data_IF_922325407119
#
_entry.id   IF_922325407119
#
_cell.length_a   1.000
_cell.length_b   1.000
_cell.length_c   1.000
_cell.angle_alpha   90.00
_cell.angle_beta   90.00
_cell.angle_gamma   90.00
#
_symmetry.space_group_name_H-M   'P 1'
#
loop_
_entity.id
_entity.type
_entity.pdbx_description
1 polymer ?
#
# COMPACT_ATOMS: atom_id res chain seq x y z
N UNK A 1 0.45 35.14 -46.88
CA UNK A 1 -0.78 34.27 -46.96
C UNK A 1 -0.10 33.04 -45.83
N UNK A 2 0.74 32.44 -45.42
CA UNK A 2 1.25 31.17 -44.75
C UNK A 2 0.71 31.23 -43.34
N UNK A 3 0.39 32.21 -42.42
CA UNK A 3 -0.33 32.56 -41.07
C UNK A 3 -1.74 32.96 -41.03
N UNK A 4 -2.75 32.71 -42.42
CA UNK A 4 -3.70 32.69 -42.51
C UNK A 4 -4.29 31.49 -42.90
N UNK A 5 -3.46 30.63 -43.54
CA UNK A 5 -3.26 29.36 -43.88
C UNK A 5 -3.09 28.11 -42.59
N UNK A 6 -2.48 28.50 -41.69
CA UNK A 6 -2.22 27.58 -40.67
C UNK A 6 -2.90 28.18 -39.92
N UNK A 7 -3.76 28.46 -39.53
CA UNK A 7 -5.00 29.11 -38.48
C UNK A 7 -6.07 28.29 -39.35
N UNK A 8 -6.50 28.33 -40.65
CA UNK A 8 -7.46 27.75 -41.29
C UNK A 8 -7.26 26.14 -41.25
N UNK A 9 -5.99 26.04 -41.36
CA UNK A 9 -5.71 24.36 -40.80
C UNK A 9 -5.85 24.11 -39.50
N UNK A 10 -5.45 24.74 -38.86
CA UNK A 10 -5.77 24.53 -37.28
C UNK A 10 -7.09 24.51 -37.18
N UNK A 11 -8.13 25.61 -37.71
CA UNK A 11 -9.61 25.60 -37.55
C UNK A 11 -9.96 24.19 -38.16
N UNK A 12 -9.54 23.41 -39.16
CA UNK A 12 -9.72 22.79 -40.26
C UNK A 12 -9.77 20.84 -39.07
N UNK A 13 -8.41 21.19 -38.19
CA UNK A 13 -8.48 19.70 -37.58
C UNK A 13 -9.05 20.01 -36.17
N UNK A 14 -8.91 21.09 -35.64
CA UNK A 14 -10.35 21.52 -34.59
C UNK A 14 -11.61 20.63 -35.23
N UNK A 15 -12.42 21.21 -36.70
CA UNK A 15 -13.86 20.91 -37.17
C UNK A 15 -13.78 19.34 -37.08
N UNK A 16 -12.34 18.63 -37.68
CA UNK A 16 -12.43 16.80 -37.68
C UNK A 16 -12.32 16.26 -36.91
N UNK A 17 -12.23 16.82 -35.60
CA UNK A 17 -11.96 16.69 -34.15
C UNK A 17 -13.74 16.36 -33.48
N UNK A 18 -14.27 16.28 -33.75
CA UNK A 18 -15.84 16.66 -33.80
C UNK A 18 -15.91 15.74 -31.91
N UNK A 19 -15.22 14.72 -31.57
CA UNK A 19 -15.48 14.00 -30.28
C UNK A 19 -14.27 14.64 -29.41
N UNK A 20 -13.45 15.82 -29.63
CA UNK A 20 -12.45 16.92 -28.76
C UNK A 20 -13.41 17.79 -28.03
N UNK A 21 -14.11 18.03 -27.05
CA UNK A 21 -14.54 18.90 -26.03
C UNK A 21 -13.35 18.98 -25.15
N UNK A 22 -13.28 20.02 -25.06
CA UNK A 22 -12.42 21.26 -23.93
C UNK A 22 -13.05 21.26 -22.35
N UNK A 23 -14.36 21.23 -22.29
CA UNK A 23 -14.84 20.94 -21.09
C UNK A 23 -14.50 19.98 -20.17
N UNK A 24 -14.00 19.74 -18.82
CA UNK A 24 -13.26 19.21 -18.15
C UNK A 24 -14.48 17.88 -17.36
N UNK A 25 -14.75 18.02 -17.31
CA UNK A 25 -16.93 17.53 -16.93
C UNK A 25 -16.98 16.78 -17.99
N UNK A 26 -17.15 16.62 -19.36
CA UNK A 26 -17.50 16.18 -20.23
C UNK A 26 -16.15 15.04 -20.70
N UNK A 27 -14.67 15.42 -20.70
CA UNK A 27 -13.91 14.74 -21.00
C UNK A 27 -13.49 13.57 -19.73
N UNK A 28 -14.26 13.85 -18.14
CA UNK A 28 -14.00 13.09 -17.79
C UNK A 28 -15.16 11.89 -17.46
N UNK A 29 -16.31 12.36 -18.33
CA UNK A 29 -17.59 11.23 -17.81
C UNK A 29 -17.31 10.51 -19.57
N UNK A 30 -16.54 10.63 -20.64
CA UNK A 30 -16.13 10.35 -21.10
C UNK A 30 -15.38 9.08 -21.11
N UNK A 31 -14.07 9.53 -20.26
CA UNK A 31 -13.22 8.26 -19.81
C UNK A 31 -13.45 7.51 -19.04
N UNK A 32 -14.57 7.63 -17.35
CA UNK A 32 -15.34 7.01 -17.07
C UNK A 32 -16.38 6.02 -18.04
N UNK A 33 -16.70 6.29 -18.97
CA UNK A 33 -17.62 6.25 -19.72
C UNK A 33 -17.27 4.47 -20.49
N UNK A 34 -16.06 4.74 -20.42
CA UNK A 34 -15.26 3.33 -21.33
C UNK A 34 -15.37 2.20 -20.08
N UNK A 35 -15.22 2.24 -18.96
CA UNK A 35 -15.40 1.06 -17.95
C UNK A 35 -16.57 0.64 -17.56
N UNK A 36 -16.64 -0.63 -18.01
CA UNK A 36 -17.77 -1.63 -17.53
C UNK A 36 -18.70 -1.36 -16.14
N UNK A 37 -20.09 -1.62 -15.75
CA UNK A 37 -20.55 -1.82 -14.79
C UNK A 37 -20.05 -3.10 -14.16
N UNK A 38 -19.44 -3.33 -12.78
CA UNK A 38 -19.33 -4.61 -12.32
C UNK A 38 -20.87 -5.67 -11.69
N UNK A 39 -20.31 -6.86 -12.10
CA UNK A 39 -20.98 -8.01 -11.76
C UNK A 39 -20.94 -7.84 -9.99
N UNK A 40 -21.97 -8.55 -9.09
CA UNK A 40 -21.81 -9.18 -8.07
C UNK A 40 -20.63 -9.76 -8.10
N UNK A 41 -20.66 -10.97 -8.65
CA UNK A 41 -19.61 -11.62 -8.76
C UNK A 41 -18.05 -11.43 -8.80
N UNK A 42 -18.16 -10.35 -10.13
CA UNK A 42 -17.25 -9.65 -10.22
C UNK A 42 -16.34 -8.72 -8.91
N UNK A 43 -17.17 -8.21 -8.10
CA UNK A 43 -16.99 -7.38 -7.36
C UNK A 43 -16.31 -8.06 -6.07
N UNK A 44 -16.62 -9.35 -5.96
CA UNK A 44 -16.23 -9.72 -4.95
C UNK A 44 -14.93 -11.00 -5.45
N UNK A 45 -14.51 -11.06 -6.68
CA UNK A 45 -13.18 -11.30 -7.36
C UNK A 45 -12.57 -10.52 -6.92
N UNK A 46 -12.40 -9.30 -7.36
CA UNK A 46 -11.98 -8.20 -6.98
C UNK A 46 -11.26 -7.91 -5.73
N UNK A 47 -12.78 -8.24 -4.78
CA UNK A 47 -12.23 -8.06 -3.46
C UNK A 47 -11.30 -9.11 -2.83
N UNK A 48 -11.83 -10.40 -3.03
CA UNK A 48 -10.07 -11.64 -2.89
C UNK A 48 -9.20 -11.41 -3.78
N UNK A 49 -9.08 -10.63 -4.96
CA UNK A 49 -7.30 -10.41 -5.48
C UNK A 49 -6.75 -8.75 -4.61
N UNK A 50 -7.65 -8.16 -4.03
CA UNK A 50 -7.56 -7.50 -3.23
C UNK A 50 -6.27 -8.09 -1.47
N UNK A 51 -6.98 -9.10 -1.21
CA UNK A 51 -7.01 -9.75 0.12
C UNK A 51 -5.64 -10.08 -0.27
N UNK A 52 -5.23 -10.85 -1.46
CA UNK A 52 -4.13 -11.59 -1.87
C UNK A 52 -3.33 -11.16 -1.87
N UNK A 53 -3.38 -9.41 -2.87
CA UNK A 53 -2.10 -9.13 -2.76
C UNK A 53 -1.96 -8.51 -1.20
N UNK A 54 -2.76 -7.96 -0.23
CA UNK A 54 -2.47 -7.63 1.10
C UNK A 54 -1.78 -8.87 1.91
N UNK A 55 -2.57 -10.37 1.48
CA UNK A 55 -2.00 -11.39 2.15
C UNK A 55 -0.27 -11.87 1.79
N UNK A 56 0.18 -11.43 0.52
CA UNK A 56 1.34 -11.58 -0.16
C UNK A 56 2.24 -10.51 0.66
N UNK A 57 2.27 -9.57 0.84
CA UNK A 57 2.60 -8.48 1.32
C UNK A 57 3.31 -8.62 2.79
N UNK A 58 1.96 -9.45 3.88
CA UNK A 58 1.75 -10.04 5.46
C UNK A 58 3.14 -11.22 5.26
N UNK A 59 2.66 -12.14 3.93
CA UNK A 59 3.14 -13.35 4.07
C UNK A 59 5.14 -12.67 3.90
N UNK A 60 5.39 -11.76 3.47
CA UNK A 60 6.42 -11.28 2.98
C UNK A 60 7.04 -10.61 4.33
N UNK A 61 6.50 -9.48 4.90
CA UNK A 61 6.96 -8.95 6.14
C UNK A 61 7.15 -10.25 7.20
N UNK A 62 6.85 -11.18 7.20
CA UNK A 62 7.36 -12.24 8.10
C UNK A 62 8.73 -12.91 7.94
N UNK A 63 9.41 -12.73 7.05
CA UNK A 63 10.86 -13.02 6.62
C UNK A 63 11.54 -11.57 6.60
N UNK A 64 10.73 -10.60 7.12
CA UNK A 64 12.03 -9.75 8.13
C UNK A 64 12.22 -10.26 9.30
N UNK A 65 13.74 -10.10 9.86
CA UNK A 65 13.93 -10.21 10.72
C UNK A 65 13.39 -9.31 11.85
N UNK A 66 12.95 -9.52 13.13
CA UNK A 66 12.05 -8.28 14.04
C UNK A 66 11.07 -8.06 13.76
N UNK A 67 10.21 -8.41 12.60
CA UNK A 67 9.04 -7.87 11.78
C UNK A 67 7.81 -8.42 12.98
N UNK A 68 7.89 -9.67 13.20
CA UNK A 68 7.14 -10.26 13.44
C UNK A 68 7.12 -9.96 15.23
N UNK A 69 8.23 -9.98 15.47
CA UNK A 69 8.83 -9.45 17.11
C UNK A 69 7.90 -8.23 17.23
N UNK A 70 8.10 -7.05 16.83
CA UNK A 70 7.69 -5.89 16.92
C UNK A 70 6.18 -5.42 16.81
N UNK A 71 5.43 -7.12 16.45
CA UNK A 71 4.04 -6.94 16.24
C UNK A 71 3.61 -7.89 17.43
N UNK A 72 4.71 -8.56 17.43
CA UNK A 72 3.98 -9.40 19.35
C UNK A 72 4.11 -8.47 20.31
N UNK A 73 5.32 -7.45 20.27
CA UNK A 73 5.26 -6.28 20.98
C UNK A 73 4.26 -5.25 21.49
N UNK A 74 3.74 -4.98 20.01
CA UNK A 74 2.55 -4.35 19.99
C UNK A 74 1.21 -5.23 20.70
N UNK A 75 1.36 -6.73 20.25
CA UNK A 75 0.26 -7.04 20.63
C UNK A 75 0.14 -6.67 22.60
N UNK A 76 1.46 -7.45 23.28
CA UNK A 76 1.65 -7.42 24.18
C UNK A 76 1.23 -5.94 24.87
N UNK A 77 1.34 -5.07 24.41
CA UNK A 77 1.34 -3.44 24.78
C UNK A 77 -0.13 -3.24 25.00
N UNK A 78 -1.13 -3.92 24.08
CA UNK A 78 -2.82 -3.97 24.30
C UNK A 78 -3.24 -5.23 25.41
N UNK A 79 -2.10 -5.78 25.70
CA UNK A 79 -2.63 -6.20 27.20
C UNK A 79 -2.46 -5.94 29.06
N UNK A 80 -1.19 -4.68 28.55
CA UNK A 80 -1.07 -4.20 29.50
C UNK A 80 -2.14 -3.91 30.62
N UNK A 81 -2.19 -4.37 31.94
CA UNK A 81 -3.09 -3.76 32.53
C UNK A 81 -3.18 -2.53 33.62
N UNK A 82 -2.01 -1.96 33.13
CA UNK A 82 -1.46 -0.56 33.64
C UNK A 82 -2.23 0.47 32.72
N UNK A 83 -2.07 0.58 31.44
CA UNK A 83 -2.41 1.46 30.42
C UNK A 83 -2.83 0.42 28.93
N UNK A 84 -3.54 -0.11 28.89
CA UNK A 84 -4.48 -1.48 28.08
C UNK A 84 -4.62 -0.42 26.85
N UNK A 85 -3.42 -0.67 25.70
CA UNK A 85 -3.88 0.15 24.42
C UNK A 85 -4.79 -1.14 23.69
N UNK A 86 -5.90 -0.21 23.02
CA UNK A 86 -6.87 -1.06 21.90
C UNK A 86 -6.18 -2.11 21.08
N UNK A 87 -7.09 -3.14 21.03
CA UNK A 87 -6.35 -4.09 19.94
C UNK A 87 -6.99 -3.81 18.54
N UNK A 88 -8.39 -2.91 18.49
CA UNK A 88 -7.80 -2.08 17.14
C UNK A 88 -7.17 -0.91 16.73
N UNK A 89 -6.52 -0.91 17.85
CA UNK A 89 -4.91 -0.18 16.78
C UNK A 89 -4.08 -0.49 16.80
N UNK A 90 -4.15 -2.16 16.46
CA UNK A 90 -2.73 -3.27 16.10
C UNK A 90 -3.50 -3.15 14.78
N UNK A 91 -4.68 -4.32 14.59
CA UNK A 91 -5.42 -5.58 13.78
C UNK A 91 -6.99 -5.03 13.87
N UNK A 92 -7.74 -4.95 12.83
CA UNK A 92 -8.91 -5.11 12.83
C UNK A 92 -9.48 -6.23 12.54
N UNK A 93 -8.64 -7.63 11.95
CA UNK A 93 -9.32 -8.55 11.99
C UNK A 93 -8.18 -9.56 11.11
N UNK A 94 -9.06 -10.82 11.01
CA UNK A 94 -7.98 -11.69 10.25
C UNK A 94 -8.81 -12.26 8.60
N UNK A 95 -7.74 -12.15 7.76
CA UNK A 95 -8.09 -12.52 6.24
C UNK A 95 -8.41 -14.70 6.06
N UNK A 96 -8.82 -14.96 6.45
CA UNK A 96 -8.68 -16.43 6.82
C UNK A 96 -10.13 -16.86 5.19
N UNK A 97 -8.84 -17.44 4.35
CA UNK A 97 -9.59 -18.04 2.91
C UNK A 97 -10.68 -19.10 3.10
N UNK A 98 -10.49 -20.19 4.03
CA UNK A 98 -11.52 -20.52 4.28
C UNK A 98 -13.22 -20.07 5.08
N UNK A 99 -13.24 -18.92 4.98
CA UNK A 99 -14.47 -18.44 5.85
C UNK A 99 -15.48 -18.21 4.80
N UNK A 100 -16.58 -18.63 4.55
CA UNK A 100 -17.55 -19.20 3.75
C UNK A 100 -18.07 -17.75 3.50
N UNK A 101 -19.17 -17.25 2.69
CA UNK A 101 -19.80 -16.14 2.32
C UNK A 101 -21.59 -16.18 3.05
N UNK A 102 -21.62 -15.79 4.19
CA UNK A 102 -23.11 -16.13 4.75
C UNK A 102 -23.60 -15.19 3.40
N UNK A 103 -24.99 -15.98 3.33
CA UNK A 103 -26.22 -15.62 2.46
C UNK A 103 -26.72 -14.68 3.10
N UNK A 104 -26.61 -13.67 2.26
CA UNK A 104 -27.28 -12.08 2.50
C UNK A 104 -28.19 -11.93 2.91
N UNK A 105 -28.54 -10.90 4.29
CA UNK A 105 -29.84 -10.80 4.71
C UNK A 105 -29.61 -9.18 4.07
N UNK A 106 -30.45 -9.09 3.34
CA UNK A 106 -30.75 -7.56 2.64
C UNK A 106 -30.94 -6.36 4.55
N UNK A 107 -29.91 -6.38 4.66
CA UNK A 107 -30.08 -5.06 5.55
C UNK A 107 -30.95 -3.70 5.39
N UNK A 108 -32.08 -3.57 5.69
CA UNK A 108 -32.68 -2.54 5.37
C UNK A 108 -31.42 -0.97 5.39
N UNK A 109 -31.31 -0.72 4.41
CA UNK A 109 -31.08 0.85 4.71
C UNK A 109 -31.77 1.46 6.17
N UNK A 110 -30.86 2.50 6.71
CA UNK A 110 -31.80 3.32 8.07
C UNK A 110 -32.80 4.26 6.52
N UNK A 111 -33.91 4.08 6.68
CA UNK A 111 -35.20 5.17 6.27
C UNK A 111 -34.62 6.38 6.44
N UNK A 112 -34.86 7.47 4.85
CA UNK A 112 -34.31 8.38 5.11
C UNK A 112 -35.48 9.42 5.64
N UNK A 113 -34.41 10.04 6.85
CA UNK A 113 -35.28 11.03 6.83
C UNK A 113 -35.45 12.57 5.88
N UNK A 114 -36.86 12.58 5.17
CA UNK A 114 -36.63 13.64 4.75
C UNK A 114 -36.08 15.21 4.50
N UNK A 115 -35.28 15.11 3.96
CA UNK A 115 -34.77 16.82 3.92
C UNK A 115 -36.28 17.50 3.67
N UNK A 116 -36.79 18.25 4.91
CA UNK A 116 -37.46 19.82 4.82
C UNK A 116 -37.16 20.28 3.54
N UNK A 117 -38.48 20.75 2.58
CA UNK A 117 -38.02 21.62 1.97
C UNK A 117 -38.17 23.10 2.64
N UNK A 118 -36.87 24.04 2.60
CA UNK A 118 -36.97 24.97 2.93
C UNK A 118 -37.38 25.79 1.90
N UNK A 119 -38.55 26.05 1.95
CA UNK A 119 -39.14 27.50 1.71
C UNK A 119 -38.29 28.91 1.86
N UNK A 120 -38.71 29.66 1.02
CA UNK A 120 -37.59 31.09 1.15
C UNK A 120 -38.72 31.69 2.07
N UNK A 121 -37.74 32.53 2.76
CA UNK A 121 -38.49 33.27 3.94
C UNK A 121 -37.43 34.07 4.46
N UNK A 122 -37.06 35.54 3.85
CA UNK A 122 -35.88 36.34 4.62
C UNK A 122 -36.19 35.86 5.99
N UNK A 123 -34.32 36.25 6.29
CA UNK A 123 -33.92 36.77 7.31
C UNK A 123 -33.91 37.88 7.92
N UNK A 124 -34.33 38.07 9.18
CA UNK A 124 -33.83 39.32 9.78
C UNK A 124 -33.78 38.36 11.34
N UNK A 125 -32.78 38.92 12.26
CA UNK A 125 -32.63 38.91 13.08
C UNK A 125 -31.22 37.68 13.94
N UNK A 126 -30.53 38.16 14.88
CA UNK A 126 -29.05 37.98 14.88
C UNK A 126 -30.06 36.77 16.41
N UNK A 127 -28.35 35.97 16.95
CA UNK A 127 -28.86 34.77 17.63
C UNK A 127 -27.47 33.78 18.07
N UNK A 128 -26.47 34.64 18.54
CA UNK A 128 -25.49 33.58 18.61
C UNK A 128 -25.54 32.57 20.09
N UNK A 129 -25.31 31.30 19.50
CA UNK A 129 -25.54 30.03 20.02
C UNK A 129 -24.36 29.30 19.60
N UNK A 130 -22.96 29.41 20.84
CA UNK A 130 -22.02 28.40 20.88
C UNK A 130 -22.84 27.19 20.99
N UNK A 131 -22.77 25.98 20.04
CA UNK A 131 -22.80 24.50 20.26
C UNK A 131 -21.30 23.75 20.02
N UNK A 132 -20.79 22.98 20.99
CA UNK A 132 -19.37 22.21 21.24
C UNK A 132 -19.03 21.27 20.32
N UNK A 133 -17.79 21.29 19.35
CA UNK A 133 -17.41 20.27 18.64
C UNK A 133 -17.32 19.40 19.70
N UNK A 134 -18.41 18.33 19.86
CA UNK A 134 -17.76 17.02 19.93
C UNK A 134 -18.40 15.59 18.93
N UNK A 135 -16.51 15.57 18.47
CA UNK A 135 -15.75 14.73 17.94
C UNK A 135 -16.54 13.25 18.62
N UNK A 136 -17.87 13.00 18.62
CA UNK A 136 -18.23 11.49 19.07
C UNK A 136 -18.13 10.43 18.09
N UNK A 137 -17.42 10.14 17.43
CA UNK A 137 -17.12 8.80 16.36
C UNK A 137 -18.14 7.28 17.45
N UNK A 138 -18.54 7.66 17.77
CA UNK A 138 -19.91 6.85 17.93
C UNK A 138 -20.67 6.40 16.89
N UNK A 139 -20.57 5.81 16.19
CA UNK A 139 -21.12 5.09 14.61
C UNK A 139 -20.72 3.97 14.83
N UNK A 140 -21.81 2.63 15.76
CA UNK A 140 -22.36 1.51 15.50
C UNK A 140 -20.97 0.51 16.15
N UNK A 141 -21.56 -0.12 16.63
CA UNK A 141 -20.76 -1.64 17.01
C UNK A 141 -20.11 -2.01 16.11
N UNK A 142 -18.63 -1.44 15.83
CA UNK A 142 -17.89 -3.07 15.13
C UNK A 142 -17.11 -3.75 15.96
N UNK A 143 -17.67 -4.81 15.65
CA UNK A 143 -17.07 -5.86 16.16
C UNK A 143 -15.71 -5.91 16.28
N UNK A 144 -15.23 -5.36 16.99
CA UNK A 144 -13.51 -5.30 17.13
C UNK A 144 -13.06 -6.95 17.66
N UNK A 145 -11.70 -7.32 17.39
CA UNK A 145 -11.20 -8.32 17.12
C UNK A 145 -11.59 -9.28 18.08
N UNK A 146 -11.57 -10.41 18.07
CA UNK A 146 -12.37 -11.32 19.45
C UNK A 146 -10.87 -11.62 20.11
N UNK A 147 -10.95 -11.54 21.54
CA UNK A 147 -9.82 -11.31 22.11
C UNK A 147 -9.46 -12.55 22.76
N UNK A 148 -10.03 -13.73 22.32
CA UNK A 148 -9.80 -14.93 22.77
C UNK A 148 -9.12 -15.41 21.65
N UNK A 149 -9.74 -15.01 20.32
CA UNK A 149 -9.30 -15.93 18.67
C UNK A 149 -8.15 -15.01 19.01
N UNK A 150 -7.82 -13.45 19.12
CA UNK A 150 -6.91 -12.74 18.92
C UNK A 150 -5.35 -13.62 19.80
N UNK A 151 -5.91 -13.87 21.11
CA UNK A 151 -4.57 -14.18 22.39
C UNK A 151 -4.14 -15.69 21.70
N UNK A 152 -5.29 -16.51 20.86
CA UNK A 152 -4.60 -17.54 20.32
C UNK A 152 -3.67 -17.94 19.22
N UNK A 153 -4.20 -16.94 17.99
CA UNK A 153 -3.20 -16.99 17.00
C UNK A 153 -2.43 -16.05 17.45
N UNK A 154 -1.85 -15.23 18.14
CA UNK A 154 -0.54 -14.75 18.46
C UNK A 154 0.25 -15.33 19.65
N UNK A 155 -0.31 -16.28 20.23
CA UNK A 155 0.73 -17.02 20.67
C UNK A 155 1.02 -18.49 20.08
N UNK A 156 0.38 -18.48 18.99
CA UNK A 156 0.96 -19.84 17.85
C UNK A 156 2.06 -19.11 17.02
N UNK A 157 1.69 -17.60 16.58
CA UNK A 157 2.90 -16.65 16.08
C UNK A 157 3.94 -16.72 16.72
N UNK A 158 4.17 -16.75 18.24
CA UNK A 158 5.17 -16.50 19.11
C UNK A 158 5.79 -17.82 18.78
N UNK A 159 4.93 -19.18 19.18
CA UNK A 159 5.84 -20.42 19.21
C UNK A 159 6.20 -20.64 18.02
N UNK A 160 6.00 -20.10 16.74
CA UNK A 160 6.27 -20.51 15.19
C UNK A 160 7.48 -19.73 14.93
N UNK A 161 7.42 -18.45 15.78
CA UNK A 161 8.24 -17.40 15.67
C UNK A 161 9.87 -18.03 16.29
N UNK A 162 9.62 -18.63 17.53
CA UNK A 162 10.59 -18.87 17.92
C UNK A 162 11.23 -20.18 17.53
N UNK A 163 10.49 -20.98 17.33
CA UNK A 163 11.10 -22.33 15.98
C UNK A 163 11.59 -21.74 14.89
N UNK A 164 11.38 -20.51 14.13
CA UNK A 164 11.91 -19.93 12.91
C UNK A 164 13.12 -19.27 13.14
N UNK A 165 13.13 -18.24 14.61
CA UNK A 165 14.70 -17.74 15.30
C UNK A 165 15.73 -19.33 15.56
N UNK A 166 15.08 -20.20 15.92
CA UNK A 166 15.83 -21.57 16.83
C UNK A 166 16.62 -22.52 15.43
N UNK A 167 15.89 -22.25 14.35
CA UNK A 167 15.94 -22.87 13.24
C UNK A 167 17.26 -22.24 12.25
N UNK A 168 17.02 -20.72 12.03
CA UNK A 168 18.30 -20.06 11.60
C UNK A 168 19.19 -20.03 12.25
N UNK A 169 19.14 -20.04 13.73
CA UNK A 169 20.82 -19.97 14.32
C UNK A 169 20.99 -21.36 14.05
N UNK A 170 20.38 -22.37 14.20
CA UNK A 170 21.05 -23.87 13.91
C UNK A 170 21.93 -23.89 12.77
N UNK A 171 21.10 -23.49 11.97
CA UNK A 171 21.16 -24.52 10.39
C UNK A 171 21.54 -22.95 9.41
N UNK A 172 21.83 -21.81 9.81
CA UNK A 172 21.80 -20.85 8.97
C UNK A 172 20.65 -20.32 8.48
N UNK A 173 20.62 -19.22 7.52
CA UNK A 173 19.53 -18.25 6.77
C UNK A 173 19.62 -18.87 5.17
N UNK A 174 18.43 -19.12 5.25
CA UNK A 174 18.23 -19.85 3.61
C UNK A 174 18.65 -21.37 3.58
N UNK A 175 18.72 -21.77 4.69
CA UNK A 175 18.20 -23.54 4.87
C UNK A 175 17.18 -24.29 4.55
N UNK A 176 17.20 -25.24 4.23
CA UNK A 176 16.19 -25.67 4.03
C UNK A 176 14.77 -25.73 5.56
N UNK A 177 15.52 -26.34 6.53
CA UNK A 177 14.68 -26.39 7.71
C UNK A 177 14.65 -24.76 8.45
N UNK A 178 15.10 -23.90 7.78
CA UNK A 178 15.00 -22.38 8.58
C UNK A 178 13.82 -22.15 7.61
N UNK A 179 13.70 -21.89 5.95
CA UNK A 179 12.64 -21.72 5.11
C UNK A 179 11.49 -22.48 5.75
N UNK A 180 11.81 -23.82 5.99
CA UNK A 180 10.63 -24.45 5.99
C UNK A 180 9.63 -24.07 7.72
N UNK A 181 10.15 -23.54 8.47
CA UNK A 181 9.71 -23.22 9.47
C UNK A 181 9.14 -21.33 9.40
N UNK A 182 10.11 -20.99 8.42
CA UNK A 182 9.58 -19.38 7.69
C UNK A 182 8.20 -18.98 6.89
N UNK A 183 8.14 -20.40 6.28
CA UNK A 183 7.15 -20.60 5.63
C UNK A 183 5.54 -21.00 6.38
N UNK A 184 6.55 -21.64 7.77
CA UNK A 184 5.02 -22.21 8.61
C UNK A 184 4.50 -20.71 9.35
N UNK A 185 5.70 -19.88 9.76
CA UNK A 185 5.33 -18.67 10.37
C UNK A 185 4.90 -17.46 9.51
N UNK A 186 5.08 -17.92 8.20
CA UNK A 186 4.33 -16.82 7.33
C UNK A 186 2.87 -17.04 6.72
N UNK A 187 2.70 -18.45 6.88
CA UNK A 187 1.18 -18.97 6.90
C UNK A 187 0.08 -18.17 7.93
N UNK A 188 0.91 -18.48 9.48
CA UNK A 188 0.17 -18.18 10.72
C UNK A 188 0.17 -16.55 10.46
N UNK A 189 1.52 -15.39 10.12
CA UNK A 189 1.21 -13.99 9.90
C UNK A 189 0.27 -13.76 8.93
N UNK A 190 0.60 -14.25 8.13
CA UNK A 190 -0.24 -13.75 6.35
C UNK A 190 -1.90 -13.13 6.59
N UNK A 191 -2.70 -13.72 7.44
CA UNK A 191 -4.20 -13.67 7.68
C UNK A 191 -4.21 -12.49 8.39
N UNK A 192 -3.59 -11.92 9.32
CA UNK A 192 -3.45 -10.16 9.83
C UNK A 192 -3.96 -9.16 9.41
N UNK A 193 -4.92 -8.64 9.71
CA UNK A 193 -5.34 -7.25 9.03
C UNK A 193 -4.40 -6.03 9.87
N UNK A 194 -3.35 -5.66 9.53
CA UNK A 194 -2.81 -4.41 10.39
C UNK A 194 -3.45 -3.51 10.06
N UNK A 195 -3.42 -2.62 10.95
CA UNK A 195 -3.78 -1.18 10.71
C UNK A 195 -2.72 -0.56 10.53
N UNK A 196 -2.37 0.19 9.04
CA UNK A 196 -1.77 1.19 7.85
C UNK A 196 -0.50 1.53 8.63
N UNK A 197 -0.56 2.05 9.97
CA UNK A 197 0.43 2.94 10.66
C UNK A 197 1.60 1.68 10.87
N UNK A 198 1.21 0.57 11.65
CA UNK A 198 2.44 -0.54 11.62
C UNK A 198 2.57 -1.29 10.68
N UNK A 199 1.84 -1.23 9.29
CA UNK A 199 1.90 -1.84 8.10
C UNK A 199 3.75 -1.27 7.81
N UNK A 200 2.99 0.27 7.04
CA UNK A 200 4.17 1.45 6.91
C UNK A 200 5.53 1.48 7.69
N UNK A 201 4.88 1.52 9.02
CA UNK A 201 6.46 1.64 9.74
C UNK A 201 7.78 0.19 9.64
N UNK A 202 6.90 -0.88 9.12
CA UNK A 202 7.47 -2.53 8.99
C UNK A 202 8.10 -2.10 7.37
N UNK A 203 7.10 -1.51 6.47
CA UNK A 203 7.83 -1.72 4.48
C UNK A 203 8.38 -0.53 4.74
N UNK A 204 8.37 0.48 5.25
CA UNK A 204 9.04 1.74 5.27
C UNK A 204 10.40 1.52 5.45
N UNK A 205 11.14 0.79 6.34
CA UNK A 205 12.30 0.60 6.75
C UNK A 205 13.17 0.01 5.56
N UNK A 206 12.41 -1.03 5.33
CA UNK A 206 12.80 -2.42 4.21
C UNK A 206 13.31 -1.79 2.95
N UNK A 207 12.20 -0.71 2.34
CA UNK A 207 12.59 0.43 1.12
C UNK A 207 13.90 1.10 1.49
N UNK A 208 13.55 2.21 2.46
CA UNK A 208 14.67 3.39 2.77
C UNK A 208 15.91 2.26 2.46
N UNK A 209 16.30 1.05 3.43
CA UNK A 209 17.50 0.50 3.37
C UNK A 209 17.81 -0.02 1.58
N UNK A 210 16.69 -0.48 0.73
CA UNK A 210 17.05 -0.93 -0.10
C UNK A 210 17.33 0.41 -1.13
N UNK A 211 16.83 1.46 -1.10
CA UNK A 211 17.29 2.86 -1.80
C UNK A 211 18.54 2.89 -1.21
N UNK A 212 18.90 2.80 -0.14
CA UNK A 212 20.24 3.38 0.38
C UNK A 212 21.37 2.60 -0.55
N UNK A 213 20.93 1.45 -0.42
CA UNK A 213 22.09 0.35 -0.82
C UNK A 213 22.19 0.31 -2.50
N UNK A 214 20.72 0.86 -3.08
CA UNK A 214 21.07 1.07 -4.49
C UNK A 214 21.63 1.82 -4.90
N UNK A 215 22.07 3.01 -4.31
CA UNK A 215 22.53 4.70 -4.31
C UNK A 215 23.72 4.32 -4.29
N UNK A 216 24.50 3.30 -3.40
CA UNK A 216 26.13 3.32 -2.91
C UNK A 216 26.08 2.26 -4.26
N UNK A 217 25.63 1.08 -4.65
CA UNK A 217 26.14 -0.08 -5.37
C UNK A 217 26.44 1.06 -7.10
N UNK A 218 24.96 2.10 -6.75
CA UNK A 218 25.15 3.17 -8.15
C UNK A 218 26.94 3.66 -8.41
N UNK A 219 27.16 4.59 -6.71
CA UNK A 219 28.12 4.87 -6.55
C UNK A 219 29.28 4.24 -7.37
N UNK A 220 29.26 2.99 -6.57
CA UNK A 220 30.67 1.90 -6.93
C UNK A 220 30.82 1.42 -8.72
N UNK A 221 29.84 1.24 -8.81
CA UNK A 221 29.41 1.27 -10.39
C UNK A 221 29.82 2.20 -11.47
N UNK A 222 29.53 3.67 -10.51
CA UNK A 222 30.31 4.60 -11.07
C UNK A 222 31.68 5.12 -11.51
N UNK A 223 32.23 4.72 -9.97
CA UNK A 223 33.45 4.91 -10.34
C UNK A 223 34.31 3.58 -11.29
N UNK A 224 33.54 2.25 -11.03
CA UNK A 224 34.52 1.39 -11.99
C UNK A 224 33.98 1.25 -13.41
N UNK A 225 32.87 2.13 -13.87
CA UNK A 225 32.70 1.97 -15.25
C UNK A 225 33.10 3.51 -15.83
N UNK A 226 32.80 4.51 -15.20
CA UNK A 226 32.74 5.62 -15.72
C UNK A 226 34.39 6.38 -15.40
N UNK A 227 35.30 6.00 -14.17
CA UNK A 227 36.46 6.82 -13.81
C UNK A 227 37.39 5.25 -14.17
N UNK A 228 37.14 4.02 -13.60
CA UNK A 228 38.31 3.15 -14.02
C UNK A 228 38.03 2.72 -15.27
N UNK A 229 36.87 2.96 -16.33
CA UNK A 229 36.91 2.23 -17.15
C UNK A 229 36.65 0.95 -17.34
N UNK A 230 36.32 -0.12 -16.15
CA UNK A 230 36.25 -1.19 -16.64
C UNK A 230 34.58 -1.81 -17.29
N UNK A 231 34.76 -2.73 -18.34
CA UNK A 231 33.65 -3.00 -19.39
C UNK A 231 32.01 -2.63 -17.84
N UNK A 232 31.43 -2.51 -18.23
CA UNK A 232 29.96 -2.70 -17.29
C UNK A 232 29.99 -4.00 -16.82
N UNK A 233 29.96 -5.11 -17.86
CA UNK A 233 29.42 -6.68 -17.72
C UNK A 233 30.64 -7.22 -17.13
N UNK A 234 32.16 -6.90 -16.77
CA UNK A 234 33.21 -7.12 -16.04
C UNK A 234 32.44 -6.86 -14.27
N UNK A 235 32.11 -5.77 -14.08
CA UNK A 235 31.62 -5.20 -12.99
C UNK A 235 30.28 -5.75 -12.16
N UNK A 236 29.50 -6.27 -13.43
CA UNK A 236 28.37 -6.93 -13.18
C UNK A 236 28.41 -8.50 -12.70
N UNK A 237 29.23 -8.78 -13.38
CA UNK A 237 30.06 -10.62 -12.85
C UNK A 237 30.16 -10.48 -11.50
N UNK A 238 31.32 -9.47 -11.20
CA UNK A 238 32.00 -9.18 -9.83
C UNK A 238 31.06 -8.95 -8.35
N UNK A 239 30.60 -7.77 -8.90
CA UNK A 239 30.04 -7.22 -7.60
C UNK A 239 29.07 -7.68 -6.75
N UNK A 240 27.92 -8.48 -7.78
CA UNK A 240 26.93 -9.28 -6.94
C UNK A 240 27.35 -9.86 -6.06
N UNK A 241 26.85 -9.92 -4.49
CA UNK A 241 27.53 -10.87 -3.56
C UNK A 241 28.35 -10.67 -3.16
N UNK A 242 29.12 -9.35 -3.13
CA UNK A 242 30.11 -8.52 -2.64
C UNK A 242 30.24 -7.49 -2.52
N UNK A 243 28.84 -6.90 -2.05
CA UNK A 243 27.97 -5.42 -1.93
C UNK A 243 29.10 -4.79 -0.66
N UNK A 244 29.26 -5.70 0.42
CA UNK A 244 29.40 -5.34 1.67
C UNK A 244 30.67 -5.77 1.92
N UNK A 245 31.73 -6.87 1.24
CA UNK A 245 32.73 -6.87 1.46
C UNK A 245 33.84 -6.15 1.28
N UNK A 246 34.87 -5.71 2.03
CA UNK A 246 35.61 -5.03 2.02
C UNK A 246 36.63 -5.19 0.96
N UNK A 247 36.90 -6.43 1.10
CA UNK A 247 38.15 -7.13 1.02
C UNK A 247 37.92 -7.20 -0.67
N UNK A 248 36.59 -7.15 -1.23
CA UNK A 248 36.42 -7.80 -2.94
C UNK A 248 37.34 -6.72 -3.70
N UNK A 249 37.48 -5.39 -2.84
CA UNK A 249 38.24 -4.50 -4.11
C UNK A 249 39.89 -5.10 -4.47
N UNK A 250 40.15 -5.15 -3.33
CA UNK A 250 41.69 -6.11 -3.42
C UNK A 250 41.97 -6.96 -4.50
N UNK A 251 40.91 -8.68 -4.17
CA UNK A 251 40.77 -9.59 -4.97
C UNK A 251 40.30 -9.31 -6.23
N UNK A 252 39.35 -8.10 -6.17
CA UNK A 252 38.99 -7.83 -8.01
C UNK A 252 40.37 -6.79 -8.71
N UNK A 253 41.68 -6.37 -8.12
CA UNK A 253 42.44 -5.97 -8.78
C UNK A 253 43.56 -7.01 -8.67
N UNK A 254 43.39 -8.18 -8.01
CA UNK A 254 44.43 -9.16 -8.13
C UNK A 254 43.87 -9.40 -9.20
N UNK A 255 42.88 -9.73 -9.52
CA UNK A 255 42.05 -10.45 -11.02
C UNK A 255 42.71 -9.30 -12.22
N UNK A 256 42.29 -8.13 -11.76
CA UNK A 256 42.62 -7.44 -12.85
C UNK A 256 43.67 -6.25 -12.86
N UNK A 257 44.56 -6.51 -13.09
CA UNK A 257 45.85 -5.90 -12.62
C UNK A 257 45.94 -4.92 -13.50
N UNK A 258 45.44 -4.70 -14.64
CA UNK A 258 45.32 -3.64 -15.56
C UNK A 258 44.54 -2.39 -15.20
N UNK A 259 43.77 -2.22 -14.02
CA UNK A 259 42.87 -1.28 -13.89
C UNK A 259 43.54 -0.42 -12.64
N UNK A 260 44.55 -1.25 -11.72
CA UNK A 260 45.08 -1.10 -10.64
C UNK A 260 45.76 0.51 -10.48
N UNK A 261 46.22 1.23 -11.41
CA UNK A 261 46.48 2.82 -11.53
C UNK A 261 45.12 3.24 -11.66
N UNK A 262 44.13 2.84 -12.47
CA UNK A 262 43.00 3.81 -12.82
C UNK A 262 41.62 3.68 -10.96
N UNK A 263 41.92 2.73 -10.67
CA UNK A 263 41.06 2.46 -9.52
C UNK A 263 41.42 2.98 -8.15
N UNK A 264 42.80 2.74 -8.30
CA UNK A 264 43.48 2.67 -6.56
C UNK A 264 43.55 3.89 -5.95
N UNK A 265 43.33 4.93 -6.53
CA UNK A 265 43.06 6.24 -5.95
C UNK A 265 41.31 6.50 -5.52
N UNK A 266 40.19 5.48 -5.97
CA UNK A 266 39.13 5.49 -5.20
C UNK A 266 38.86 4.49 -4.11
N UNK A 267 39.94 3.69 -3.80
CA UNK A 267 39.82 2.41 -2.98
C UNK A 267 39.39 2.90 -1.86
N UNK A 268 39.20 4.16 -1.12
CA UNK A 268 38.62 4.60 -0.16
C UNK A 268 37.17 4.70 -0.34
N UNK A 269 36.84 5.48 -1.77
CA UNK A 269 35.29 5.68 -1.56
C UNK A 269 34.58 4.50 -1.78
N UNK A 270 34.62 3.43 -2.36
CA UNK A 270 34.24 2.18 -2.63
C UNK A 270 34.52 1.51 -1.17
N UNK A 271 35.65 1.56 -0.57
CA UNK A 271 35.00 0.67 0.85
C UNK A 271 34.59 1.75 1.88
N UNK A 272 34.08 2.83 1.63
CA UNK A 272 33.21 3.84 2.16
C UNK A 272 31.53 3.51 1.91
N UNK A 273 31.41 3.45 0.48
CA UNK A 273 30.32 2.92 0.04
C UNK A 273 29.98 1.02 0.39
N UNK A 274 31.06 0.38 0.57
CA UNK A 274 30.53 -1.23 0.96
C UNK A 274 30.51 -1.34 2.88
N UNK A 275 30.83 0.27 3.66
CA UNK A 275 30.65 -0.10 4.83
C UNK A 275 29.30 0.88 5.28
N UNK A 276 28.66 1.54 4.26
CA UNK A 276 27.45 2.06 4.12
C UNK A 276 26.15 1.00 4.16
N UNK A 277 26.89 0.14 3.28
CA UNK A 277 26.36 -1.12 2.82
C UNK A 277 26.36 -2.04 3.95
N UNK A 278 27.24 -2.46 4.57
CA UNK A 278 27.22 -3.41 5.40
C UNK A 278 26.53 -2.67 6.96
N UNK A 279 26.37 -1.57 7.29
CA UNK A 279 25.68 -1.01 8.28
C UNK A 279 23.67 -1.53 7.68
N UNK A 280 23.66 -1.28 6.83
CA UNK A 280 22.47 -1.48 6.35
C UNK A 280 22.03 -3.03 6.14
N UNK A 281 22.59 -4.05 5.92
CA UNK A 281 22.72 -5.13 6.52
C UNK A 281 23.02 -5.98 7.98
N UNK A 282 23.32 -4.90 8.66
CA UNK A 282 23.35 -5.20 10.14
C UNK A 282 21.94 -4.52 10.75
N UNK A 283 21.74 -3.57 10.15
CA UNK A 283 20.43 -2.58 10.70
C UNK A 283 19.08 -3.91 10.27
N UNK A 284 18.78 -4.00 8.91
CA UNK A 284 17.94 -4.95 8.57
C UNK A 284 17.99 -6.43 9.23
N UNK A 285 19.39 -7.15 9.32
CA UNK A 285 19.59 -8.46 9.62
C UNK A 285 19.74 -9.70 8.95
N UNK A 286 19.72 -9.22 7.56
CA UNK A 286 19.71 -9.31 6.62
C UNK A 286 21.09 -9.21 5.43
N UNK A 287 21.36 -10.34 4.11
CA UNK A 287 22.33 -9.82 3.21
C UNK A 287 21.95 -9.35 2.28
N UNK A 288 22.15 -8.43 2.04
CA UNK A 288 21.48 -7.28 0.63
C UNK A 288 20.87 -8.08 -0.80
N UNK A 289 20.93 -9.45 -1.13
CA UNK A 289 20.37 -9.71 -2.22
C UNK A 289 19.01 -10.47 -1.17
N UNK A 290 18.63 -10.62 -0.13
CA UNK A 290 17.52 -11.45 0.78
C UNK A 290 16.59 -9.69 0.92
N UNK A 291 17.67 -8.64 1.58
CA UNK A 291 16.51 -7.40 1.38
C UNK A 291 16.00 -6.66 0.38
N UNK A 292 16.79 -7.19 -0.77
CA UNK A 292 16.35 -6.58 -2.40
C UNK A 292 15.18 -7.94 -2.45
N UNK A 293 14.96 -9.14 -2.42
CA UNK A 293 14.20 -10.40 -2.49
C UNK A 293 13.26 -9.73 -1.87
N UNK A 294 12.88 -9.58 -0.16
CA UNK A 294 11.96 -9.34 0.73
C UNK A 294 11.82 -8.04 -0.13
N UNK A 295 11.93 -6.87 -0.14
CA UNK A 295 11.47 -6.02 -0.80
C UNK A 295 10.88 -5.70 -2.47
N UNK A 296 11.41 -7.15 -3.26
CA UNK A 296 10.59 -7.27 -4.57
C UNK A 296 9.51 -8.06 -4.07
N UNK A 297 9.64 -8.80 -3.61
CA UNK A 297 7.89 -9.27 -2.59
C UNK A 297 7.08 -8.61 -2.23
N UNK A 298 7.02 -7.45 -1.55
CA UNK A 298 6.55 -6.55 -1.14
C UNK A 298 5.78 -5.91 -2.03
N UNK A 299 6.65 -5.33 -2.98
CA UNK A 299 6.32 -4.83 -4.21
C UNK A 299 5.38 -5.19 -5.26
N UNK A 300 5.62 -6.69 -5.51
CA UNK A 300 4.85 -7.26 -6.25
C UNK A 300 3.47 -7.54 -5.55
N UNK A 301 3.31 -7.77 -4.32
CA UNK A 301 1.87 -8.09 -3.48
C UNK A 301 1.25 -6.58 -3.62
N UNK A 302 2.31 -5.55 -3.15
CA UNK A 302 1.22 -4.44 -3.38
C UNK A 302 1.03 -3.74 -4.45
N UNK A 303 1.66 -4.03 -5.43
CA UNK A 303 0.80 -3.82 -7.06
C UNK A 303 -0.33 -4.47 -7.58
N UNK A 304 -0.26 -6.03 -6.76
CA UNK A 304 -1.46 -6.58 -7.14
C UNK A 304 -2.96 -6.13 -6.38
N UNK A 305 -2.43 -5.84 -4.94
CA UNK A 305 -3.18 -5.10 -4.27
C UNK A 305 -3.89 -3.70 -4.99
N UNK A 306 -3.19 -2.98 -5.12
CA UNK A 306 -3.49 -1.09 -5.94
C UNK A 306 -3.83 -1.59 -7.21
N UNK A 307 -3.42 -2.73 -7.86
CA UNK A 307 -4.65 -2.64 -9.30
C UNK A 307 -5.63 -2.90 -9.19
N UNK A 308 -5.87 -4.29 -8.21
CA UNK A 308 -7.27 -4.41 -7.90
C UNK A 308 -8.09 -3.27 -7.75
N UNK A 309 -7.84 -2.86 -6.47
CA UNK A 309 -8.38 -1.91 -5.68
C UNK A 309 -8.56 -0.40 -6.82
N UNK A 310 -7.81 -0.37 -7.80
CA UNK A 310 -7.46 0.93 -8.83
C UNK A 310 -9.19 0.35 -9.81
N UNK A 311 -9.25 -0.89 -10.26
CA UNK A 311 -10.15 -1.75 -10.66
C UNK A 311 -11.77 -1.70 -10.26
N UNK A 312 -11.30 -1.75 -8.76
CA UNK A 312 -13.01 -1.55 -7.97
C UNK A 312 -13.52 -0.18 -8.27
N UNK A 313 -12.26 0.97 -7.76
CA UNK A 313 -12.88 2.57 -8.12
C UNK A 313 -13.31 3.00 -9.19
N UNK A 314 -12.38 2.35 -9.84
CA UNK A 314 -12.81 2.86 -11.56
C UNK A 314 -14.43 2.15 -12.14
N UNK A 315 -14.67 1.17 -11.72
CA UNK A 315 -15.87 0.47 -11.78
C UNK A 315 -17.05 1.45 -11.27
N UNK A 316 -16.71 2.16 -10.23
CA UNK A 316 -17.58 2.64 -9.25
C UNK A 316 -18.13 3.94 -9.76
N UNK A 317 -16.97 4.69 -10.11
CA UNK A 317 -17.18 6.15 -10.33
C UNK A 317 -18.49 6.89 -10.69
N UNK A 318 -19.17 5.78 -11.33
CA UNK A 318 -20.84 6.49 -12.11
C UNK A 318 -21.59 6.21 -10.45
N UNK A 319 -21.44 5.45 -9.38
CA UNK A 319 -21.88 5.60 -8.19
C UNK A 319 -21.81 7.43 -7.65
N UNK A 320 -20.31 7.83 -7.72
CA UNK A 320 -20.08 8.93 -7.00
C UNK A 320 -21.16 10.27 -8.13
N UNK A 321 -21.03 9.96 -9.08
CA UNK A 321 -21.51 10.94 -9.97
C UNK A 321 -23.03 11.22 -9.33
N UNK A 322 -23.54 9.70 -9.45
CA UNK A 322 -25.48 9.66 -9.26
C UNK A 322 -25.33 10.44 -7.68
N UNK A 323 -24.93 10.68 -6.70
CA UNK A 323 -24.62 11.13 -5.57
C UNK A 323 -24.37 12.59 -5.48
N UNK A 324 -23.13 12.48 -5.60
CA UNK A 324 -22.80 13.90 -5.78
C UNK A 324 -23.32 15.40 -6.62
N UNK A 325 -24.27 14.82 -8.10
CA UNK A 325 -25.54 15.81 -8.52
C UNK A 325 -26.71 16.32 -7.45
N UNK A 326 -26.55 15.65 -6.02
CA UNK A 326 -27.54 15.68 -4.88
C UNK A 326 -27.12 17.23 -4.33
N UNK A 327 -26.20 17.52 -4.41
CA UNK A 327 -25.01 18.54 -3.80
C UNK A 327 -24.78 19.91 -4.34
N UNK A 328 -24.59 19.70 -5.64
CA UNK A 328 -24.21 20.52 -6.77
C UNK A 328 -24.94 22.15 -6.04
N UNK A 329 -25.73 22.18 -5.75
CA UNK A 329 -26.31 23.54 -5.21
C UNK A 329 -25.26 24.07 -3.76
N UNK A 330 -25.10 23.73 -3.13
CA UNK A 330 -24.01 23.75 -2.17
C UNK A 330 -23.04 24.23 -1.89
N UNK A 331 -22.97 25.33 -2.99
CA UNK A 331 -21.16 26.84 -3.33
C UNK A 331 -20.06 25.48 -3.55
N UNK A 332 -19.87 24.44 -3.73
CA UNK A 332 -18.73 23.61 -4.37
C UNK A 332 -18.90 23.50 -5.85
N UNK A 333 -17.45 23.31 -6.65
CA UNK A 333 -18.24 22.91 -7.89
C UNK A 333 -18.50 22.06 -8.65
N UNK A 334 -18.95 21.35 -9.19
CA UNK A 334 -19.30 19.76 -9.49
C UNK A 334 -18.22 18.91 -9.20
N UNK A 335 -16.82 19.48 -9.97
CA UNK A 335 -16.02 18.65 -10.42
C UNK A 335 -15.02 18.74 -8.81
N UNK A 336 -15.37 19.63 -8.05
CA UNK A 336 -14.40 19.25 -6.43
C UNK A 336 -15.90 18.27 -5.79
N UNK A 337 -16.84 18.58 -6.02
CA UNK A 337 -17.82 17.80 -5.29
C UNK A 337 -17.51 15.88 -5.74
N UNK A 338 -17.19 15.68 -7.05
CA UNK A 338 -16.77 14.26 -7.27
C UNK A 338 -15.37 14.37 -7.22
N UNK A 339 -14.48 14.81 -7.01
CA UNK A 339 -13.14 14.35 -6.86
C UNK A 339 -12.78 14.19 -4.37
N UNK A 340 -14.10 14.93 -4.03
CA UNK A 340 -14.29 14.79 -2.36
C UNK A 340 -15.02 12.95 -2.26
N UNK A 341 -16.03 12.93 -3.20
CA UNK A 341 -17.01 11.64 -3.41
C UNK A 341 -15.52 10.82 -4.11
N UNK A 342 -14.89 10.86 -4.85
CA UNK A 342 -13.96 9.41 -5.16
C UNK A 342 -12.91 9.21 -4.02
N UNK A 343 -12.74 10.34 -3.35
CA UNK A 343 -11.85 10.11 -2.10
C UNK A 343 -12.42 8.98 -1.00
N UNK A 344 -13.73 9.14 -0.67
CA UNK A 344 -14.49 8.49 -0.24
C UNK A 344 -15.11 7.41 -0.81
N UNK A 345 -15.23 7.24 -2.15
CA UNK A 345 -15.14 5.64 -2.75
C UNK A 345 -13.85 5.30 -2.74
N UNK A 346 -12.30 5.92 -2.28
CA UNK A 346 -11.47 5.19 -2.12
C UNK A 346 -11.06 4.40 -0.85
N UNK A 347 -11.44 5.41 0.25
CA UNK A 347 -11.95 4.91 1.68
C UNK A 347 -12.64 3.23 1.63
N UNK A 348 -13.64 3.97 0.77
CA UNK A 348 -14.90 2.64 1.32
C UNK A 348 -14.18 1.49 0.44
N UNK A 349 -13.52 1.21 -0.57
CA UNK A 349 -12.67 0.49 -0.97
C UNK A 349 -12.03 -0.28 -0.48
N UNK A 350 -11.11 0.56 0.87
CA UNK A 350 -9.58 0.16 1.47
C UNK A 350 -10.63 -0.87 2.18
N UNK A 351 -11.60 -0.50 2.44
CA UNK A 351 -12.44 -0.69 4.22
C UNK A 351 -13.37 -1.70 3.83
N UNK A 352 -13.92 -2.48 2.59
CA UNK A 352 -14.57 -3.21 2.36
C UNK A 352 -14.47 -4.46 2.60
N UNK A 353 -15.66 -5.56 3.41
CA UNK A 353 -15.63 -6.99 3.60
C UNK A 353 -16.60 -7.19 2.67
N UNK A 354 -16.65 -8.10 1.86
CA UNK A 354 -17.60 -8.93 1.12
C UNK A 354 -18.35 -9.92 1.69
N UNK A 355 -17.45 -10.67 2.94
CA UNK A 355 -18.20 -11.54 3.61
C UNK A 355 -18.96 -11.26 5.31
N UNK A 356 -19.29 -10.02 4.96
CA UNK A 356 -20.56 -9.61 5.53
C UNK A 356 -22.21 -9.62 4.37
N UNK A 357 -21.81 -9.86 3.01
CA UNK A 357 -22.83 -10.12 2.27
C UNK A 357 -23.54 -8.79 1.68
N UNK A 358 -23.11 -7.69 2.34
CA UNK A 358 -23.47 -6.35 2.19
C UNK A 358 -23.12 -6.24 -0.05
N UNK A 359 -23.95 -5.51 -0.38
CA UNK A 359 -23.32 -5.25 -1.78
C UNK A 359 -22.76 -3.78 -1.70
N UNK A 360 -21.53 -3.93 -2.48
CA UNK A 360 -20.23 -2.68 -2.34
C UNK A 360 -21.28 -1.39 -2.66
N UNK A 361 -22.27 -1.20 -3.45
CA UNK A 361 -22.88 0.27 -3.56
C UNK A 361 -23.74 0.69 -2.16
N UNK A 362 -24.08 -0.42 -1.68
CA UNK A 362 -24.66 0.32 -0.57
C UNK A 362 -23.64 0.75 0.67
N UNK A 363 -22.46 0.21 0.86
CA UNK A 363 -21.40 0.12 1.69
C UNK A 363 -21.22 1.71 1.35
N UNK A 364 -20.49 1.55 0.07
CA UNK A 364 -19.99 2.93 -0.09
C UNK A 364 -20.88 4.14 -0.49
N UNK A 365 -21.75 3.99 -0.61
CA UNK A 365 -22.93 5.34 -0.49
C UNK A 365 -22.50 6.06 0.54
N UNK A 366 -22.54 5.49 1.71
CA UNK A 366 -22.01 6.05 2.81
C UNK A 366 -20.99 7.15 3.37
N UNK A 367 -19.55 6.12 2.31
CA UNK A 367 -18.17 6.60 2.87
C UNK A 367 -18.75 8.28 1.58
N UNK A 368 -19.33 7.91 0.49
CA UNK A 368 -19.21 9.02 -0.04
C UNK A 368 -19.76 10.45 -0.07
N UNK A 369 -21.30 10.24 0.66
CA UNK A 369 -22.14 10.83 1.22
C UNK A 369 -20.78 11.97 2.17
N UNK A 370 -20.35 11.24 3.15
CA UNK A 370 -19.59 11.81 4.51
C UNK A 370 -18.32 12.48 4.17
N UNK A 371 -17.92 12.16 2.60
CA UNK A 371 -16.73 13.10 1.76
C UNK A 371 -17.16 13.82 1.40
N UNK A 372 -18.49 14.37 1.26
CA UNK A 372 -18.96 16.08 0.54
C UNK A 372 -19.79 16.76 1.38
N UNK A 373 -20.49 16.00 2.64
CA UNK A 373 -20.79 16.70 3.48
C UNK A 373 -19.91 17.70 4.87
#
# INVERSE_FOLDING_TARGET
>A
ESAAEEAVAALAAVESDVGRTTDPVRMYMREMGTVELLTREAEIEIAKRIEEGTREVMSSLAYLPGAVDSILEAYDATQDEEAPGRLSDLFSGFIDPDEGIPGVAEAEVPEEEPVADLDDGESDDDGDADEADDEDDSSSNEGGPDPEEARARFEQIRDQNERAKAAVAKHGLGSAEANAEQARLAELFSPIKLVPKHFERLVGQVRISVEQVREQEKSVLQLFVKKGKVPRKTFIKSFPGNESRLEWFDAFLADNPRYADRLGPFRGDVQRAQRKIAFEEELIQLPVSEIKEVNRRLSIGEAKARRAKKEMVEANLRLVISIAKKYTNRGLQFLDLIQEGNIGLMKAVDKFEYRRGYKFSTYATWWIRQAMT
#
